data_IF_338784965625
#
_entry.id   IF_338784965625
#
_cell.length_a   1.000
_cell.length_b   1.000
_cell.length_c   1.000
_cell.angle_alpha   90.00
_cell.angle_beta   90.00
_cell.angle_gamma   90.00
#
_symmetry.space_group_name_H-M   'P 1'
#
loop_
_entity.id
_entity.type
_entity.pdbx_description
1 polymer ?
#
# COMPACT_ATOMS: atom_id res chain seq x y z
N UNK A 1 22.49 -2.77 5.99
CA UNK A 1 21.84 -2.78 6.87
C UNK A 1 20.48 -2.36 5.70
N UNK A 2 19.30 -3.23 5.46
CA UNK A 2 18.09 -2.96 4.74
C UNK A 2 17.59 -1.20 5.19
N UNK A 3 17.23 -0.14 4.05
CA UNK A 3 16.89 0.75 4.34
C UNK A 3 15.33 0.75 4.56
N UNK A 4 14.79 0.82 5.43
CA UNK A 4 13.54 0.71 5.97
C UNK A 4 12.86 1.98 5.41
N UNK A 5 11.59 2.05 5.00
CA UNK A 5 10.70 3.09 4.66
C UNK A 5 10.67 3.96 3.96
N UNK A 6 10.69 4.88 3.15
CA UNK A 6 10.64 5.81 2.43
C UNK A 6 12.44 6.51 2.17
N UNK A 7 13.49 6.40 2.68
CA UNK A 7 14.11 7.05 3.05
C UNK A 7 15.16 6.53 1.48
N UNK A 8 15.04 6.05 0.46
CA UNK A 8 15.47 5.75 -0.90
C UNK A 8 14.61 5.88 -1.66
N UNK A 9 13.75 6.62 -1.73
CA UNK A 9 12.37 7.00 -2.74
C UNK A 9 13.38 8.14 -3.42
N UNK A 10 12.85 8.30 -4.66
CA UNK A 10 13.06 9.54 -5.21
C UNK A 10 12.40 10.51 -5.31
N UNK A 11 10.81 9.47 -5.22
CA UNK A 11 10.16 10.98 -5.48
C UNK A 11 8.60 9.89 -5.20
N UNK A 12 7.38 10.96 -4.45
CA UNK A 12 6.67 10.33 -3.67
C UNK A 12 5.52 11.75 -4.02
N UNK A 13 4.27 10.64 -4.72
CA UNK A 13 3.09 11.34 -5.42
C UNK A 13 1.92 11.05 -4.39
N UNK A 14 1.70 11.73 -4.16
CA UNK A 14 0.19 12.00 -3.16
C UNK A 14 -1.07 11.71 -3.78
N UNK A 15 -2.10 10.99 -4.23
CA UNK A 15 -3.07 11.14 -4.69
C UNK A 15 -4.51 10.82 -3.73
N UNK A 16 -5.19 12.20 -3.80
CA UNK A 16 -6.35 11.72 -3.13
C UNK A 16 -7.30 12.57 -4.08
N UNK A 17 -8.49 12.58 -3.17
CA UNK A 17 -10.05 13.50 -3.46
C UNK A 17 -10.91 13.80 -2.61
N UNK A 18 -11.49 14.67 -2.70
CA UNK A 18 -12.32 15.03 -1.43
C UNK A 18 -14.06 14.24 -1.30
N UNK A 19 -14.20 13.82 -2.33
CA UNK A 19 -15.50 12.69 -2.00
C UNK A 19 -14.74 11.36 -1.89
N UNK A 20 -15.44 10.03 -1.61
CA UNK A 20 -15.59 8.48 -2.04
C UNK A 20 -16.00 8.33 -3.04
N UNK A 21 -15.46 7.40 -3.97
CA UNK A 21 -16.22 6.72 -5.28
C UNK A 21 -15.83 7.30 -6.29
N UNK A 22 -15.18 8.70 -6.43
CA UNK A 22 -14.97 9.27 -7.62
C UNK A 22 -13.47 8.28 -8.25
N UNK A 23 -13.05 7.69 -7.57
CA UNK A 23 -12.27 6.53 -8.79
C UNK A 23 -10.48 6.93 -8.62
N UNK A 24 -10.27 7.55 -7.09
CA UNK A 24 -9.08 7.91 -6.78
C UNK A 24 -7.84 6.38 -6.78
N UNK A 25 -8.52 5.44 -5.95
CA UNK A 25 -7.44 4.10 -6.14
C UNK A 25 -7.38 3.26 -7.08
N UNK A 26 -8.58 3.80 -8.08
CA UNK A 26 -8.26 3.43 -9.74
C UNK A 26 -7.21 4.23 -10.58
N UNK A 27 -7.05 5.60 -10.34
CA UNK A 27 -6.29 6.49 -10.99
C UNK A 27 -4.57 6.26 -10.35
N UNK A 28 -4.81 5.75 -8.74
CA UNK A 28 -3.18 5.88 -8.27
C UNK A 28 -3.17 4.20 -8.57
N UNK A 29 -3.80 2.93 -8.81
CA UNK A 29 -3.01 1.95 -9.16
C UNK A 29 -2.76 2.24 -10.78
N UNK A 30 -3.50 2.49 -11.48
CA UNK A 30 -2.90 2.51 -13.29
C UNK A 30 -1.67 3.61 -13.39
N UNK A 31 -1.72 4.87 -12.87
CA UNK A 31 -0.60 5.78 -12.25
C UNK A 31 0.76 5.04 -12.33
N UNK A 32 0.64 3.97 -10.92
CA UNK A 32 1.87 3.04 -10.69
C UNK A 32 1.95 1.92 -11.38
N UNK A 33 1.31 1.51 -12.26
CA UNK A 33 1.61 0.27 -12.91
C UNK A 33 1.93 0.64 -14.42
N UNK A 34 1.22 1.92 -14.62
CA UNK A 34 2.13 2.40 -16.24
C UNK A 34 3.72 3.55 -16.11
N UNK A 35 3.58 3.87 -14.74
CA UNK A 35 4.98 4.19 -14.41
C UNK A 35 6.17 3.07 -14.34
N UNK A 36 5.54 1.93 -13.65
CA UNK A 36 6.46 1.10 -13.99
C UNK A 36 6.59 0.13 -15.74
N UNK A 37 5.60 0.40 -16.29
CA UNK A 37 5.55 -0.07 -17.47
C UNK A 37 6.78 0.54 -18.09
N UNK A 38 6.84 2.04 -17.54
CA UNK A 38 7.72 3.01 -18.82
C UNK A 38 9.55 3.00 -17.94
N UNK A 39 9.62 1.70 -16.81
CA UNK A 39 10.96 1.20 -16.70
C UNK A 39 11.48 1.73 -15.49
N UNK A 40 10.17 2.50 -14.57
CA UNK A 40 10.51 2.52 -13.42
C UNK A 40 10.40 1.67 -12.17
N UNK A 41 11.07 1.65 -10.74
CA UNK A 41 10.31 0.61 -10.07
C UNK A 41 9.49 1.68 -9.30
N UNK A 42 8.51 1.14 -9.09
CA UNK A 42 7.21 1.70 -8.18
C UNK A 42 6.77 1.14 -7.08
N UNK A 43 6.42 1.48 -5.61
CA UNK A 43 5.53 1.68 -4.86
C UNK A 43 4.54 1.97 -5.43
N UNK A 44 3.32 1.72 -4.50
CA UNK A 44 1.79 1.89 -4.32
C UNK A 44 1.68 1.37 -2.85
N UNK A 45 1.32 2.85 -2.12
CA UNK A 45 0.74 2.55 -0.48
C UNK A 45 -0.45 2.74 -0.40
N UNK A 46 -1.86 2.41 0.09
CA UNK A 46 -2.93 2.64 0.30
C UNK A 46 -3.43 2.88 1.43
N UNK A 47 -3.60 4.31 1.71
CA UNK A 47 -3.71 5.40 2.85
C UNK A 47 -5.80 4.59 3.43
N UNK A 48 -6.47 4.45 2.35
CA UNK A 48 -7.90 4.00 2.44
C UNK A 48 -7.74 2.72 3.52
N UNK A 49 -8.36 3.36 4.78
CA UNK A 49 -8.84 2.27 5.60
C UNK A 49 -10.06 1.45 6.18
N UNK A 50 -10.93 1.96 5.29
CA UNK A 50 -12.44 2.17 5.70
C UNK A 50 -12.84 1.54 4.01
N UNK A 51 -12.64 1.51 3.40
CA UNK A 51 -12.73 0.92 2.15
C UNK A 51 -11.68 0.43 0.94
N UNK A 52 -10.76 -0.30 1.46
CA UNK A 52 -9.45 -0.63 0.60
C UNK A 52 -9.80 -1.61 -0.24
N UNK A 53 -9.50 -1.16 -1.85
CA UNK A 53 -9.90 -1.58 -2.56
C UNK A 53 -8.55 -2.21 -3.73
N UNK A 54 -7.64 -1.95 -3.08
CA UNK A 54 -6.07 -1.79 -3.77
C UNK A 54 -5.61 -3.80 -4.35
N UNK A 55 -6.37 -4.15 -3.45
CA UNK A 55 -6.65 -5.96 -3.44
C UNK A 55 -6.80 -6.45 -4.35
N UNK A 56 -8.06 -5.95 -4.74
CA UNK A 56 -8.90 -6.30 -5.86
C UNK A 56 -8.75 -5.51 -7.32
N UNK A 57 -8.11 -4.48 -7.19
CA UNK A 57 -7.78 -3.77 -7.91
C UNK A 57 -6.91 -4.22 -8.85
N UNK A 58 -5.49 -5.25 -7.82
CA UNK A 58 -4.36 -5.52 -8.48
C UNK A 58 -3.92 -7.16 -8.84
N UNK A 59 -5.66 -7.21 -8.66
CA UNK A 59 -6.00 -9.15 -8.59
C UNK A 59 -5.32 -10.03 -7.85
N UNK A 60 -4.92 -9.47 -6.51
CA UNK A 60 -5.05 -10.10 -5.40
C UNK A 60 -5.94 -10.79 -4.45
N UNK A 61 -5.71 -11.88 -4.83
CA UNK A 61 -6.56 -13.26 -4.22
C UNK A 61 -6.82 -12.40 -2.50
N UNK A 62 -8.04 -12.83 -1.95
CA UNK A 62 -8.32 -12.26 -0.45
C UNK A 62 -7.83 -13.12 0.51
N UNK A 63 -7.16 -12.27 1.47
CA UNK A 63 -6.39 -12.95 2.58
C UNK A 63 -5.43 -12.90 2.40
N UNK A 64 -4.71 -13.09 1.04
CA UNK A 64 -3.15 -13.11 0.88
C UNK A 64 -2.53 -11.50 2.26
N UNK A 65 -1.37 -12.10 2.83
CA UNK A 65 -0.95 -11.20 3.48
C UNK A 65 0.45 -11.18 3.26
N UNK A 66 1.37 -9.78 3.21
CA UNK A 66 2.27 -9.57 3.36
C UNK A 66 3.29 -10.10 3.88
N UNK A 67 4.49 -11.02 3.25
CA UNK A 67 5.15 -11.57 4.81
C UNK A 67 5.62 -10.49 5.66
N UNK A 68 6.32 -11.05 6.92
CA UNK A 68 6.87 -10.38 7.69
C UNK A 68 7.95 -10.42 8.68
N UNK A 69 9.27 -9.68 8.28
CA UNK A 69 10.61 -10.45 9.02
C UNK A 69 11.01 -9.27 9.83
N UNK A 70 11.53 -10.38 10.85
CA UNK A 70 11.64 -9.88 12.00
C UNK A 70 10.32 -9.18 13.10
N UNK A 71 9.49 -9.57 12.89
CA UNK A 71 8.07 -9.36 13.77
C UNK A 71 7.24 -7.72 13.24
N UNK A 72 8.02 -7.68 12.24
CA UNK A 72 8.03 -5.69 12.37
C UNK A 72 7.95 -5.39 11.06
N UNK A 73 8.63 -6.12 10.03
CA UNK A 73 8.78 -5.11 8.50
C UNK A 73 8.20 -6.10 7.75
N UNK A 74 6.86 -5.07 6.25
CA UNK A 74 6.49 -5.69 5.73
C UNK A 74 7.16 -6.03 4.77
N UNK A 75 6.87 -7.39 4.07
CA UNK A 75 7.73 -7.15 2.53
C UNK A 75 6.41 -7.24 1.80
N UNK A 76 6.62 -5.76 0.60
CA UNK A 76 5.17 -5.51 0.43
C UNK A 76 4.83 -6.66 -1.17
N UNK A 77 3.62 -6.92 -1.46
CA UNK A 77 3.29 -7.61 -2.08
C UNK A 77 3.42 -7.14 -3.71
N UNK A 78 4.10 -7.78 -4.58
CA UNK A 78 4.28 -7.65 -5.51
C UNK A 78 2.98 -8.21 -6.80
N UNK A 79 3.09 -7.20 -7.24
CA UNK A 79 1.88 -7.36 -8.82
C UNK A 79 1.94 -6.70 -9.44
N UNK A 80 1.99 -6.98 -11.22
CA UNK A 80 1.72 -6.20 -12.37
C UNK A 80 2.99 -5.59 -12.29
N UNK A 81 4.57 -5.89 -11.86
CA UNK A 81 5.39 -4.79 -11.60
C UNK A 81 5.85 -4.08 -11.00
N UNK A 82 4.90 -3.39 -9.98
CA UNK A 82 5.14 -3.26 -9.10
C UNK A 82 5.20 -3.33 -7.25
N UNK A 83 5.55 -3.01 -6.38
CA UNK A 83 5.34 -2.89 -4.83
C UNK A 83 4.50 -2.55 -4.15
N UNK A 84 3.43 -3.08 -3.71
CA UNK A 84 2.08 -3.10 -3.35
C UNK A 84 1.62 -2.98 -1.71
N UNK A 85 1.24 -2.06 -0.81
CA UNK A 85 1.16 -2.20 0.53
C UNK A 85 -0.29 -1.45 0.77
N UNK A 86 -1.12 -2.02 1.31
CA UNK A 86 -2.34 -1.52 1.51
C UNK A 86 -3.33 -2.30 2.89
N UNK A 87 -4.12 -1.24 3.62
CA UNK A 87 -5.04 -1.93 4.47
C UNK A 87 -6.04 -3.45 4.11
N UNK A 88 -6.24 -3.62 2.82
CA UNK A 88 -6.44 -4.97 2.12
C UNK A 88 -5.62 -5.80 2.46
N UNK A 89 -4.15 -6.29 2.80
CA UNK A 89 -3.44 -6.78 2.94
C UNK A 89 -3.55 -7.59 4.17
N UNK A 90 -3.48 -6.33 5.49
CA UNK A 90 -3.46 -6.60 6.62
C UNK A 90 -4.73 -7.57 7.76
N UNK A 91 -5.95 -7.26 6.71
CA UNK A 91 -7.26 -8.01 7.37
C UNK A 91 -7.56 -8.42 6.70
N UNK A 92 -7.69 -10.02 7.94
CA UNK A 92 -8.63 -11.24 7.25
C UNK A 92 -9.78 -11.20 7.80
N UNK A 93 -10.86 -11.08 6.30
CA UNK A 93 -12.04 -10.53 6.56
C UNK A 93 -13.06 -10.93 7.62
N UNK A 94 -14.14 -10.42 7.83
CA UNK A 94 -15.79 -10.60 8.40
C UNK A 94 -15.15 -9.98 10.28
N UNK A 95 -14.44 -9.26 10.65
CA UNK A 95 -14.66 -8.74 11.68
C UNK A 95 -14.56 -7.22 11.58
N UNK A 96 -15.70 -6.42 11.93
CA UNK A 96 -16.18 -5.09 11.64
C UNK A 96 -14.72 -4.06 12.66
N UNK A 97 -13.78 -3.75 12.47
CA UNK A 97 -12.68 -3.10 13.49
C UNK A 97 -13.50 -1.34 13.14
N UNK A 98 -13.97 -1.15 14.43
CA UNK A 98 -13.65 0.44 14.19
C UNK A 98 -12.69 1.15 14.69
N UNK A 99 -12.03 1.55 13.43
CA UNK A 99 -10.63 2.38 13.53
C UNK A 99 -10.66 3.74 13.68
N UNK A 100 -10.34 3.76 15.32
CA UNK A 100 -10.15 5.70 16.04
C UNK A 100 -9.07 6.04 14.95
N UNK A 101 -9.39 7.69 15.24
CA UNK A 101 -8.34 7.88 14.32
C UNK A 101 -6.60 7.72 14.44
N UNK A 102 -6.30 7.94 15.52
CA UNK A 102 -5.22 7.68 16.19
C UNK A 102 -4.38 5.65 15.60
N UNK A 103 -5.26 5.00 15.81
CA UNK A 103 -5.00 3.38 15.35
C UNK A 103 -5.10 3.93 13.54
N UNK A 104 -5.61 4.30 13.17
CA UNK A 104 -5.38 4.66 11.63
C UNK A 104 -4.38 5.41 11.48
N UNK A 105 -4.35 6.78 11.80
CA UNK A 105 -2.41 6.96 11.85
C UNK A 105 -1.78 6.26 11.79
N UNK A 106 -1.59 5.33 12.80
CA UNK A 106 -0.34 4.71 13.40
C UNK A 106 -0.60 3.53 12.16
N UNK A 107 -1.53 2.95 11.93
CA UNK A 107 -1.37 1.95 11.16
C UNK A 107 -0.52 2.20 9.71
N UNK A 108 -0.90 3.70 9.37
CA UNK A 108 -0.28 4.33 7.87
C UNK A 108 0.77 4.27 8.23
N UNK A 109 1.03 5.41 9.36
CA UNK A 109 2.76 5.36 9.52
C UNK A 109 3.56 4.24 9.67
N UNK A 110 3.09 3.31 10.13
CA UNK A 110 3.73 1.33 10.23
C UNK A 110 3.52 0.88 8.73
N UNK A 111 3.02 1.44 7.86
CA UNK A 111 2.94 0.64 6.44
C UNK A 111 3.94 1.69 5.88
N UNK A 112 4.16 3.21 5.84
CA UNK A 112 5.05 4.01 5.47
C UNK A 112 6.51 3.70 6.25
N UNK A 113 6.87 3.33 7.37
CA UNK A 113 8.02 3.43 8.00
C UNK A 113 8.31 1.64 8.39
N UNK A 114 7.54 0.96 8.04
CA UNK A 114 8.09 -0.51 8.33
C UNK A 114 7.70 -1.61 7.39
N UNK A 115 7.43 -0.71 5.90
CA UNK A 115 7.68 -1.91 4.90
C UNK A 115 8.78 -1.66 3.99
N UNK A 116 9.27 -2.82 3.49
CA UNK A 116 10.86 -2.75 2.71
C UNK A 116 10.67 -2.19 1.69
N UNK A 117 10.14 -1.29 1.10
CA UNK A 117 10.05 -0.33 -0.31
C UNK A 117 11.97 -0.60 -1.01
N UNK A 118 12.79 -0.57 -0.51
CA UNK A 118 13.94 -0.67 -0.91
C UNK A 118 13.86 0.40 -1.80
N UNK A 119 14.60 0.63 -2.93
CA UNK A 119 15.20 2.03 -3.47
C UNK A 119 14.22 1.88 -4.32
N UNK A 120 13.41 3.11 -5.03
CA UNK A 120 12.71 3.06 -6.04
C UNK A 120 12.65 4.06 -6.76
#
# INVERSE_FOLDING_TARGET
MAHQGVGEIKHIVAVASGKGGVGKSTVSTNLAVATAQLGHRVGLLDADIYGPSQARLLGVEDGVMPDVIDEKIFVPIQAHGIYAMSMAFLTREKTPMVWRGPMASGALQQMIDSTQWGSL
#
